data_IF_686493303240
#
_entry.id   IF_686493303240
#
_cell.length_a   1.000
_cell.length_b   1.000
_cell.length_c   1.000
_cell.angle_alpha   90.00
_cell.angle_beta   90.00
_cell.angle_gamma   90.00
#
_symmetry.space_group_name_H-M   'P 1'
#
loop_
_entity.id
_entity.type
_entity.pdbx_description
1 polymer ?
#
# COMPACT_ATOMS: atom_id res chain seq x y z
N UNK A 1 -10.83 -31.62 6.01
CA UNK A 1 -11.00 -29.98 6.61
C UNK A 1 -10.01 -28.99 6.85
N UNK A 2 -8.94 -29.61 6.86
CA UNK A 2 -7.86 -28.53 6.22
C UNK A 2 -8.13 -27.19 5.35
N UNK A 3 -8.17 -28.12 4.10
CA UNK A 3 -8.05 -28.10 2.45
C UNK A 3 -9.49 -26.46 2.34
N UNK A 4 -10.79 -27.17 2.83
CA UNK A 4 -11.47 -26.23 2.45
C UNK A 4 -11.55 -24.65 3.26
N UNK A 5 -10.68 -24.77 4.74
CA UNK A 5 -10.02 -24.08 5.64
C UNK A 5 -9.15 -23.05 5.08
N UNK A 6 -8.42 -23.71 4.51
CA UNK A 6 -7.46 -22.72 3.58
C UNK A 6 -7.72 -22.44 2.14
N UNK A 7 -8.68 -22.77 1.91
CA UNK A 7 -8.92 -22.09 0.58
C UNK A 7 -10.36 -21.35 0.90
N UNK A 8 -11.11 -21.42 1.60
CA UNK A 8 -11.99 -20.17 2.22
C UNK A 8 -10.95 -18.72 3.17
N UNK A 9 -10.03 -19.09 3.52
CA UNK A 9 -9.12 -17.72 3.83
C UNK A 9 -8.73 -17.43 2.65
N UNK A 10 -7.87 -18.23 1.46
CA UNK A 10 -7.18 -17.58 0.29
C UNK A 10 -8.61 -16.50 -0.32
N UNK A 11 -9.91 -17.11 -0.26
CA UNK A 11 -10.87 -16.12 -1.07
C UNK A 11 -11.31 -14.94 -0.04
N UNK A 12 -11.57 -14.73 1.09
CA UNK A 12 -11.73 -13.59 1.78
C UNK A 12 -10.21 -12.87 1.70
N UNK A 13 -9.32 -13.04 1.75
CA UNK A 13 -7.83 -12.43 1.42
C UNK A 13 -7.85 -11.87 0.48
N UNK A 14 -8.41 -12.58 -1.02
CA UNK A 14 -8.34 -12.12 -2.47
C UNK A 14 -9.67 -10.70 -2.40
N UNK A 15 -10.78 -11.12 -1.59
CA UNK A 15 -11.67 -9.89 -1.59
C UNK A 15 -11.09 -8.51 -0.81
N UNK A 16 -10.56 -8.50 0.24
CA UNK A 16 -10.06 -7.85 1.45
C UNK A 16 -9.31 -7.21 0.24
N UNK A 17 -7.78 -7.88 -0.50
CA UNK A 17 -6.96 -6.78 -1.44
C UNK A 17 -7.92 -6.10 -2.21
N UNK A 18 -8.82 -6.37 -2.95
CA UNK A 18 -9.50 -6.40 -3.74
C UNK A 18 -10.03 -4.64 -3.55
N UNK A 19 -10.78 -5.04 -2.04
CA UNK A 19 -11.21 -4.02 -1.18
C UNK A 19 -10.32 -2.69 -0.89
N UNK A 20 -9.46 -2.96 -0.76
CA UNK A 20 -7.98 -2.28 -0.48
C UNK A 20 -7.57 -1.75 -1.84
N UNK A 21 -7.58 -2.34 -2.85
CA UNK A 21 -7.46 -1.99 -4.17
C UNK A 21 -8.49 -0.47 -4.67
N UNK A 22 -9.65 -0.71 -4.06
CA UNK A 22 -10.96 0.25 -4.20
C UNK A 22 -10.70 1.23 -3.76
N UNK A 23 -10.20 1.15 -2.18
CA UNK A 23 -10.28 2.32 -1.35
C UNK A 23 -9.92 3.83 -2.19
N UNK A 24 -10.20 4.71 -1.23
CA UNK A 24 -9.99 5.93 -2.20
C UNK A 24 -8.65 6.50 -1.91
N UNK A 25 -8.32 7.22 -3.17
CA UNK A 25 -6.66 7.22 -3.29
C UNK A 25 -6.24 6.12 -3.67
N UNK A 26 -6.22 4.48 -3.35
CA UNK A 26 -5.17 3.43 -3.79
C UNK A 26 -5.15 3.34 -5.23
N UNK A 27 -6.16 3.86 -6.11
CA UNK A 27 -5.47 3.47 -7.57
C UNK A 27 -3.99 4.31 -8.08
N UNK A 28 -3.52 5.26 -6.89
CA UNK A 28 -2.38 5.85 -7.52
C UNK A 28 -1.55 5.59 -6.06
N UNK A 29 -0.32 5.08 -7.02
CA UNK A 29 1.24 5.79 -5.36
C UNK A 29 0.91 6.62 -4.84
N UNK A 30 0.88 6.75 -3.13
CA UNK A 30 0.91 7.21 -2.26
C UNK A 30 2.42 8.33 -2.69
N UNK A 31 3.18 7.89 -3.26
CA UNK A 31 4.62 9.18 -3.55
C UNK A 31 4.59 9.51 -5.06
N UNK A 32 4.23 8.93 -5.75
CA UNK A 32 4.71 9.17 -7.01
C UNK A 32 3.37 9.16 -8.44
N UNK A 33 2.02 8.81 -7.65
CA UNK A 33 1.01 8.59 -8.49
C UNK A 33 0.89 8.08 -9.47
N UNK A 34 2.05 6.96 -9.73
CA UNK A 34 1.93 6.32 -10.74
C UNK A 34 0.77 4.98 -10.66
N UNK A 35 0.35 4.48 -11.45
CA UNK A 35 -1.21 3.68 -11.37
C UNK A 35 -1.38 2.51 -10.91
N UNK A 36 -2.14 2.04 -10.45
CA UNK A 36 -2.27 0.64 -9.78
C UNK A 36 -1.05 0.26 -9.08
N UNK A 37 -1.17 0.70 -7.98
CA UNK A 37 0.32 0.64 -7.10
C UNK A 37 0.06 -1.11 -6.39
N UNK A 38 1.30 -2.02 -6.44
CA UNK A 38 0.92 -3.25 -6.22
C UNK A 38 1.96 -3.41 -4.63
N UNK A 39 2.33 -2.97 -4.32
CA UNK A 39 3.09 -3.01 -2.66
C UNK A 39 2.39 -1.88 -1.76
N UNK A 40 2.93 -2.06 -0.57
CA UNK A 40 2.29 -1.23 0.03
C UNK A 40 3.29 -0.83 1.92
N UNK A 41 3.51 -0.26 2.27
CA UNK A 41 4.13 0.02 3.65
C UNK A 41 3.03 -0.26 4.38
N UNK A 42 3.23 -0.81 5.49
CA UNK A 42 1.89 -1.50 6.21
C UNK A 42 2.08 -0.32 7.59
N UNK A 43 2.77 -0.25 8.27
CA UNK A 43 3.02 0.61 9.05
C UNK A 43 2.42 2.13 8.71
N UNK A 44 2.67 2.60 7.47
CA UNK A 44 2.25 3.83 6.84
C UNK A 44 0.71 3.66 6.32
N UNK A 45 0.10 2.39 6.63
CA UNK A 45 -1.26 1.93 5.80
C UNK A 45 -1.18 2.35 4.41
N UNK A 46 -0.72 2.62 3.59
CA UNK A 46 -0.13 2.92 2.22
C UNK A 46 -0.03 1.68 1.37
N UNK A 47 -0.61 2.45 -0.43
CA UNK A 47 0.18 1.59 -1.30
C UNK A 47 0.79 2.29 -2.05
N UNK A 48 1.87 1.54 -2.46
CA UNK A 48 2.50 2.57 -3.32
C UNK A 48 3.29 2.02 -4.48
N UNK A 49 4.24 2.14 -5.26
CA UNK A 49 4.57 1.31 -6.92
C UNK A 49 5.60 0.83 -6.18
N UNK A 50 6.17 -0.24 -7.53
CA UNK A 50 7.34 -0.50 -7.18
C UNK A 50 8.48 -0.36 -6.80
N UNK A 51 8.94 1.19 -7.63
CA UNK A 51 9.71 1.71 -7.52
C UNK A 51 10.17 2.22 -6.35
N UNK A 52 9.01 2.98 -6.05
CA UNK A 52 8.96 3.96 -4.54
C UNK A 52 8.93 2.78 -3.71
N UNK A 53 8.46 1.35 -3.26
CA UNK A 53 8.96 0.27 -2.53
C UNK A 53 10.46 0.39 -2.61
N UNK A 54 11.12 0.31 -3.65
CA UNK A 54 12.24 0.20 -3.42
C UNK A 54 13.36 1.50 -2.49
N UNK A 55 12.61 2.32 -3.09
CA UNK A 55 12.82 3.55 -1.44
C UNK A 55 12.49 3.21 -0.72
N UNK A 56 11.52 3.15 -0.10
CA UNK A 56 11.32 2.84 1.37
C UNK A 56 11.68 1.75 1.71
N UNK A 57 12.68 0.68 1.03
CA UNK A 57 13.28 -0.57 1.60
C UNK A 57 14.64 -0.35 2.14
N UNK A 58 15.29 1.13 1.47
CA UNK A 58 16.35 1.62 1.50
C UNK A 58 16.15 2.67 3.25
N UNK A 59 15.02 2.75 3.32
CA UNK A 59 14.63 3.75 4.91
C UNK A 59 15.22 3.06 5.82
N UNK A 60 14.96 1.35 5.13
CA UNK A 60 14.45 0.60 6.82
C UNK A 60 13.30 0.59 7.51
N UNK A 61 13.43 -1.17 7.98
CA UNK A 61 12.06 -1.80 8.87
C UNK A 61 11.06 -0.86 9.86
N UNK A 62 11.88 -0.11 10.62
CA UNK A 62 11.73 1.11 11.23
C UNK A 62 11.39 2.42 11.08
N UNK A 63 11.45 2.60 9.67
CA UNK A 63 10.72 3.26 9.03
C UNK A 63 9.16 3.22 8.00
N UNK A 64 9.66 2.26 7.30
CA UNK A 64 9.01 1.64 6.48
C UNK A 64 9.31 -0.37 6.18
N UNK A 65 7.70 -0.81 6.31
CA UNK A 65 7.37 -2.03 6.62
C UNK A 65 6.89 -2.75 5.10
N UNK A 66 8.03 -2.65 4.17
CA UNK A 66 6.86 -2.90 3.08
C UNK A 66 6.83 -4.43 2.63
N UNK A 67 5.54 -4.69 1.76
CA UNK A 67 5.09 -5.66 1.72
C UNK A 67 4.78 -5.91 0.39
N UNK A 68 4.61 -6.74 -0.46
CA UNK A 68 3.46 -6.96 -2.56
C UNK A 68 2.61 -7.07 -2.14
N UNK A 69 1.85 -6.85 -2.75
CA UNK A 69 0.21 -7.30 -2.28
C UNK A 69 -0.11 -8.40 -3.21
N UNK A 70 1.12 -8.69 -4.00
CA UNK A 70 0.42 -10.01 -5.25
C UNK A 70 1.27 -11.18 -4.48
N UNK A 71 2.37 -10.97 -4.07
CA UNK A 71 3.36 -12.09 -3.52
C UNK A 71 3.92 -12.62 -2.21
N UNK A 72 3.28 -11.04 -0.93
CA UNK A 72 3.28 -11.48 0.36
C UNK A 72 1.96 -12.40 0.97
N UNK A 73 2.05 -12.57 1.89
CA UNK A 73 0.82 -13.22 2.47
C UNK A 73 0.38 -12.02 3.26
N UNK A 74 -1.14 -12.02 3.60
CA UNK A 74 -2.12 -10.66 3.82
C UNK A 74 -2.70 -11.45 4.74
N UNK A 75 -2.80 -11.84 6.20
CA UNK A 75 -3.49 -12.17 7.49
C UNK A 75 -4.45 -10.91 7.57
N UNK A 76 -5.33 -10.89 8.26
CA UNK A 76 -7.16 -10.27 8.08
C UNK A 76 -6.41 -9.06 8.72
N UNK A 77 -5.22 -8.88 10.11
CA UNK A 77 -4.59 -7.76 10.81
C UNK A 77 -4.36 -6.73 9.99
N UNK A 78 -3.58 -7.43 8.74
CA UNK A 78 -2.54 -6.47 8.03
C UNK A 78 -3.32 -5.73 6.99
N UNK A 79 -4.45 -6.19 6.92
CA UNK A 79 -5.61 -5.62 5.50
C UNK A 79 -6.30 -4.76 6.51
N UNK A 80 -6.42 -5.40 7.33
CA UNK A 80 -7.25 -3.80 8.55
C UNK A 80 -6.37 -2.90 8.39
N UNK A 81 -5.53 -2.28 8.57
CA UNK A 81 -4.29 -1.55 8.71
C UNK A 81 -4.44 -0.41 7.30
N UNK A 82 -4.63 -1.29 6.45
CA UNK A 82 -4.29 -0.74 4.65
C UNK A 82 -6.40 -0.01 4.90
N UNK A 83 -7.02 -0.86 5.17
CA UNK A 83 -8.51 -0.24 4.89
C UNK A 83 -8.91 0.70 5.95
N UNK A 84 -8.06 0.96 7.27
CA UNK A 84 -8.44 1.95 7.78
C UNK A 84 -7.70 3.48 7.45
N UNK A 85 -6.64 4.07 6.83
CA UNK A 85 -5.74 4.48 6.45
C UNK A 85 -5.47 4.81 4.99
N UNK A 86 -5.26 3.91 4.06
CA UNK A 86 -5.19 4.06 2.82
C UNK A 86 -4.53 5.66 2.24
N UNK A 87 -4.50 5.70 1.00
CA UNK A 87 -3.42 6.54 0.63
C UNK A 87 -4.15 8.16 0.46
N UNK A 88 -5.54 7.97 0.73
CA UNK A 88 -6.35 9.66 0.81
C UNK A 88 -6.11 10.68 2.18
N UNK A 89 -5.89 8.97 3.12
CA UNK A 89 -5.50 9.47 4.73
C UNK A 89 -4.40 9.85 4.44
N UNK A 90 -3.45 8.88 4.21
CA UNK A 90 -2.26 9.09 4.51
C UNK A 90 -1.93 10.19 3.77
N UNK A 91 -2.14 10.67 2.63
CA UNK A 91 -1.60 11.73 2.06
C UNK A 91 -2.18 13.54 2.84
N UNK A 92 -3.22 12.89 3.61
CA UNK A 92 -3.75 13.90 4.39
C UNK A 92 -3.16 14.80 5.52
N UNK A 93 -2.14 12.94 5.84
CA UNK A 93 -1.25 13.64 7.23
C UNK A 93 0.02 13.97 6.29
N UNK A 94 0.68 13.24 5.58
CA UNK A 94 1.95 13.29 5.42
C UNK A 94 2.52 14.53 4.06
N UNK A 95 1.35 14.96 3.49
CA UNK A 95 1.36 16.45 2.49
C UNK A 95 0.23 16.65 3.02
N UNK A 96 0.11 16.90 3.98
CA UNK A 96 -0.87 18.07 4.74
C UNK A 96 0.23 19.58 4.55
N UNK A 97 1.41 19.60 4.29
CA UNK A 97 1.89 20.63 4.29
C UNK A 97 3.60 20.71 3.37
N UNK A 98 2.83 21.09 2.29
CA UNK A 98 4.07 20.54 1.36
C UNK A 98 5.46 21.57 1.21
N UNK A 99 4.74 23.01 1.63
CA UNK A 99 5.67 24.04 0.89
C UNK A 99 5.96 24.68 -0.24
N UNK A 100 4.60 24.02 -1.03
CA UNK A 100 4.98 24.44 -2.30
C UNK A 100 5.71 23.53 -3.19
N UNK A 101 6.30 22.41 -2.66
CA UNK A 101 6.33 21.25 -3.49
C UNK A 101 5.58 20.71 -3.65
N UNK A 102 5.62 19.94 -4.76
CA UNK A 102 4.58 18.77 -5.62
C UNK A 102 5.06 17.54 -6.15
N UNK A 103 4.12 17.02 -5.72
CA UNK A 103 4.42 15.59 -5.71
C UNK A 103 5.11 14.71 -7.13
N UNK A 104 6.40 13.91 -7.05
CA UNK A 104 6.98 13.49 -8.23
C UNK A 104 6.00 12.93 -9.34
N UNK A 105 6.25 13.00 -10.24
CA UNK A 105 5.55 12.69 -11.58
C UNK A 105 6.55 10.89 -11.62
N UNK A 106 5.11 10.28 -12.04
CA UNK A 106 5.73 8.58 -11.98
C UNK A 106 6.92 8.76 -13.01
N UNK A 107 7.56 9.48 -13.75
CA UNK A 107 8.69 9.31 -14.82
C UNK A 107 10.02 9.94 -14.29
N UNK A 108 9.51 10.92 -12.86
CA UNK A 108 10.47 11.82 -12.23
C UNK A 108 11.85 10.83 -12.04
N UNK A 109 13.16 10.92 -11.90
CA UNK A 109 14.17 10.53 -11.63
C UNK A 109 13.95 10.34 -10.14
N UNK A 110 14.74 9.16 -9.64
CA UNK A 110 14.64 8.58 -8.43
C UNK A 110 16.32 8.67 -7.46
#
# INVERSE_FOLDING_TARGET
MCILQARRNSQSEAFAIQAIRNAKGNSFCVDCDAPNPTWASLNLGALICIECSGIHRNLGTHLSRVRSLDLDDWPCELTLVLMAIGNEMANSIWESRTKGHHKPCPDATR
#
